data_IF_317180280595
#
_entry.id   IF_317180280595
#
_cell.length_a   1.000
_cell.length_b   1.000
_cell.length_c   1.000
_cell.angle_alpha   90.00
_cell.angle_beta   90.00
_cell.angle_gamma   90.00
#
_symmetry.space_group_name_H-M   'P 1'
#
loop_
_entity.id
_entity.type
_entity.pdbx_description
1 polymer ?
#
# COMPACT_ATOMS: atom_id res chain seq x y z
N UNK A 1 -4.38 -5.70 35.55
CA UNK A 1 -2.70 -5.83 35.56
C UNK A 1 -2.23 -6.75 34.49
N UNK A 2 -2.74 -8.36 34.46
CA UNK A 2 -2.63 -9.28 33.27
C UNK A 2 -2.80 -8.82 31.72
N UNK A 3 -4.10 -8.32 31.51
CA UNK A 3 -4.15 -7.58 30.34
C UNK A 3 -3.03 -6.78 29.70
N UNK A 4 -3.34 -5.57 30.67
CA UNK A 4 -1.67 -4.65 30.31
C UNK A 4 -0.40 -5.27 29.80
N UNK A 5 -0.21 -6.13 30.44
CA UNK A 5 1.00 -6.83 30.27
C UNK A 5 0.95 -7.42 28.77
N UNK A 6 0.13 -8.01 28.56
CA UNK A 6 -0.32 -8.50 27.01
C UNK A 6 -0.25 -7.29 25.78
N UNK A 7 -1.56 -6.39 26.24
CA UNK A 7 -1.74 -5.04 25.08
C UNK A 7 -0.58 -4.76 24.85
N UNK A 8 0.16 -4.45 25.70
CA UNK A 8 1.98 -3.97 25.93
C UNK A 8 2.87 -4.67 24.99
N UNK A 9 2.72 -6.22 25.08
CA UNK A 9 3.59 -6.87 24.92
C UNK A 9 3.37 -6.86 23.03
N UNK A 10 2.00 -7.08 22.61
CA UNK A 10 1.64 -6.90 21.32
C UNK A 10 1.41 -5.67 21.01
N UNK A 11 1.49 -3.99 21.32
CA UNK A 11 2.12 -3.11 21.06
C UNK A 11 3.79 -2.83 20.59
N UNK A 12 4.11 -3.84 21.31
CA UNK A 12 5.77 -3.51 21.25
C UNK A 12 6.38 -4.55 19.79
N UNK A 13 5.47 -5.90 19.59
CA UNK A 13 5.46 -6.44 18.61
C UNK A 13 4.68 -5.72 17.20
N UNK A 14 3.80 -4.96 17.44
CA UNK A 14 3.37 -4.05 16.01
C UNK A 14 4.60 -2.83 15.60
N UNK A 15 4.97 -2.48 16.48
CA UNK A 15 5.97 -1.72 16.83
C UNK A 15 6.86 -2.10 15.86
N UNK A 16 7.59 -3.18 16.24
CA UNK A 16 8.73 -3.84 15.66
C UNK A 16 8.35 -4.16 13.99
N UNK A 17 7.43 -4.66 13.80
CA UNK A 17 6.55 -4.78 12.81
C UNK A 17 6.69 -4.04 12.01
N UNK A 18 6.19 -2.57 12.35
CA UNK A 18 6.14 -1.32 11.69
C UNK A 18 7.45 -1.06 11.27
N UNK A 19 8.10 -0.97 12.66
CA UNK A 19 9.74 -0.79 12.12
C UNK A 19 9.90 -1.29 10.80
N UNK A 20 9.88 -2.65 10.53
CA UNK A 20 10.47 -3.39 9.51
C UNK A 20 9.61 -3.01 8.09
N UNK A 21 8.07 -2.86 8.07
CA UNK A 21 7.01 -2.85 7.01
C UNK A 21 8.09 -1.39 6.46
N UNK A 22 8.37 0.08 7.48
CA UNK A 22 8.95 0.98 6.56
C UNK A 22 10.17 0.40 6.54
N UNK A 23 11.11 0.03 6.82
CA UNK A 23 12.31 -0.44 5.92
C UNK A 23 12.18 -1.01 4.48
N UNK A 24 11.14 -1.74 4.39
CA UNK A 24 10.70 -2.84 2.85
C UNK A 24 9.84 -1.90 1.90
N UNK A 25 8.94 -0.96 2.91
CA UNK A 25 7.99 -0.05 1.50
C UNK A 25 7.91 1.33 1.92
N UNK A 26 8.88 1.96 2.14
CA UNK A 26 8.60 3.32 1.97
C UNK A 26 8.89 3.69 1.04
N UNK A 27 7.63 4.61 0.52
CA UNK A 27 8.07 5.30 -0.58
C UNK A 27 7.51 4.41 -2.04
N UNK A 28 6.63 3.09 -1.69
CA UNK A 28 6.74 2.25 -2.61
C UNK A 28 5.38 1.87 -3.00
N UNK A 29 4.29 2.62 -2.20
CA UNK A 29 2.57 3.05 -2.69
C UNK A 29 1.73 3.67 -3.15
N UNK A 30 3.09 5.26 -3.74
CA UNK A 30 2.50 5.75 -4.58
C UNK A 30 1.80 5.12 -5.65
N UNK A 31 0.77 5.25 -6.74
CA UNK A 31 0.37 4.77 -7.70
C UNK A 31 -0.11 5.66 -8.63
N UNK A 32 -0.33 6.17 -9.95
CA UNK A 32 -0.89 7.50 -10.91
C UNK A 32 -2.14 6.93 -11.19
N UNK A 33 -3.21 7.19 -11.11
CA UNK A 33 -4.53 6.91 -11.70
C UNK A 33 -4.51 6.33 -13.10
N UNK A 34 -3.81 6.68 -13.86
CA UNK A 34 -3.28 6.17 -14.91
C UNK A 34 -2.33 4.96 -14.98
N UNK A 35 -2.81 3.69 -14.54
CA UNK A 35 -1.74 2.53 -14.89
C UNK A 35 -0.89 2.35 -15.95
N UNK A 36 -1.08 3.09 -16.85
CA UNK A 36 0.24 3.48 -17.84
C UNK A 36 1.33 3.50 -17.67
N UNK A 37 1.13 4.99 -16.76
CA UNK A 37 2.09 5.98 -16.58
C UNK A 37 2.68 5.33 -14.89
N UNK A 38 4.15 5.00 -14.80
CA UNK A 38 5.06 4.47 -13.52
C UNK A 38 5.60 5.67 -12.78
N UNK A 39 5.96 6.86 -13.76
CA UNK A 39 6.36 7.68 -12.81
C UNK A 39 5.75 8.97 -12.26
N UNK A 40 5.91 9.77 -10.90
CA UNK A 40 5.27 11.16 -10.69
C UNK A 40 5.47 12.28 -11.97
N UNK A 41 6.64 12.20 -12.76
CA UNK A 41 6.38 13.53 -13.76
C UNK A 41 5.83 12.99 -15.02
N UNK A 42 5.47 11.22 -15.31
CA UNK A 42 4.79 11.25 -16.35
C UNK A 42 3.24 10.82 -15.80
N UNK A 43 2.75 11.20 -14.81
CA UNK A 43 1.36 11.17 -14.06
C UNK A 43 1.14 12.73 -14.25
N UNK A 44 1.31 13.19 -15.67
CA UNK A 44 0.42 14.48 -15.41
C UNK A 44 -0.21 14.84 -16.71
N UNK A 45 -1.49 16.10 -16.52
CA UNK A 45 -2.45 16.23 -17.37
C UNK A 45 -3.55 15.31 -17.25
N UNK A 46 -4.22 14.97 -18.69
CA UNK A 46 -5.14 14.17 -18.99
C UNK A 46 -5.42 13.05 -19.35
N UNK A 47 -6.21 12.27 -19.06
CA UNK A 47 -6.23 11.14 -19.67
C UNK A 47 -8.11 10.35 -19.75
N UNK A 48 -8.06 9.82 -21.00
CA UNK A 48 -9.37 8.90 -21.02
C UNK A 48 -9.61 8.03 -20.01
N UNK A 49 -10.62 8.32 -19.46
CA UNK A 49 -11.23 6.68 -18.69
C UNK A 49 -12.02 6.41 -18.74
N UNK A 50 -12.55 5.11 -18.99
CA UNK A 50 -13.59 3.98 -19.16
C UNK A 50 -14.90 4.39 -18.02
N UNK A 51 -15.83 4.81 -18.35
CA UNK A 51 -17.01 5.11 -17.43
C UNK A 51 -17.30 3.60 -16.81
N UNK A 52 -17.39 3.32 -15.74
CA UNK A 52 -17.48 1.91 -15.12
C UNK A 52 -19.43 1.73 -15.74
N UNK A 53 -19.19 0.26 -16.18
CA UNK A 53 -20.17 -0.21 -17.35
C UNK A 53 -20.62 0.22 -18.82
N UNK A 54 -19.66 0.94 -19.43
CA UNK A 54 -19.41 1.24 -20.41
C UNK A 54 -18.43 1.49 -21.08
N UNK A 55 -18.14 0.38 -22.03
CA UNK A 55 -17.04 0.31 -22.72
C UNK A 55 -16.86 1.42 -24.14
N UNK A 56 -18.02 2.05 -24.33
CA UNK A 56 -18.22 3.23 -25.19
C UNK A 56 -18.01 4.64 -24.54
N UNK A 57 -18.26 4.68 -23.62
CA UNK A 57 -18.10 6.20 -22.80
C UNK A 57 -16.85 6.51 -22.44
N UNK A 58 -16.14 7.25 -22.50
CA UNK A 58 -15.10 7.56 -21.96
C UNK A 58 -15.13 9.47 -21.34
N UNK A 59 -14.62 9.46 -20.15
CA UNK A 59 -14.05 10.57 -19.46
C UNK A 59 -13.22 11.29 -19.73
N UNK A 60 -12.73 12.68 -19.46
CA UNK A 60 -11.50 13.06 -19.55
C UNK A 60 -11.41 13.31 -17.88
N UNK A 61 -10.08 12.44 -17.52
CA UNK A 61 -10.08 12.48 -15.66
C UNK A 61 -8.50 13.23 -15.44
N UNK A 62 -8.26 13.85 -14.82
CA UNK A 62 -6.68 14.01 -14.99
C UNK A 62 -6.15 13.00 -13.95
N UNK A 63 -5.03 13.33 -14.49
CA UNK A 63 -3.95 12.25 -13.83
C UNK A 63 -3.47 13.02 -12.70
N UNK A 64 -3.23 11.45 -11.72
CA UNK A 64 -3.09 12.65 -10.12
C UNK A 64 -2.05 11.10 -9.52
N UNK A 65 -0.90 11.50 -9.01
CA UNK A 65 0.05 10.75 -8.22
C UNK A 65 -0.62 10.83 -6.66
N UNK A 66 -0.84 9.51 -6.47
CA UNK A 66 -1.99 9.15 -5.41
C UNK A 66 -0.97 8.59 -4.38
N UNK A 67 -0.93 8.43 -3.01
CA UNK A 67 -0.26 7.89 -1.93
C UNK A 67 -1.67 6.27 -2.01
N UNK A 68 -1.21 5.39 -1.29
CA UNK A 68 -2.20 4.24 -0.72
C UNK A 68 -2.70 4.84 0.57
N UNK A 69 -4.48 5.13 1.31
CA UNK A 69 -4.55 5.25 2.13
C UNK A 69 -3.72 5.20 3.86
N UNK A 70 -3.73 3.52 3.38
CA UNK A 70 -2.56 2.60 3.91
C UNK A 70 -1.14 2.33 3.29
N UNK A 71 -0.07 3.02 3.90
CA UNK A 71 1.28 3.36 3.54
C UNK A 71 2.12 2.55 4.79
N UNK A 72 3.89 2.45 4.52
CA UNK A 72 4.81 2.28 5.47
C UNK A 72 5.34 3.54 5.49
N UNK A 73 4.88 4.48 5.39
CA UNK A 73 6.11 6.17 5.16
C UNK A 73 6.72 6.46 6.20
N UNK A 74 5.95 6.06 7.02
CA UNK A 74 6.75 6.52 8.77
C UNK A 74 5.98 5.16 9.46
N UNK A 75 7.00 5.00 10.93
CA UNK A 75 6.15 4.20 11.63
C UNK A 75 4.57 4.22 12.30
N UNK A 76 3.97 5.26 12.07
CA UNK A 76 2.79 5.64 12.69
C UNK A 76 1.47 4.87 11.70
N UNK A 77 1.97 5.23 10.48
CA UNK A 77 1.31 4.98 9.74
C UNK A 77 1.65 3.47 8.93
N UNK A 78 2.41 3.13 9.65
CA UNK A 78 2.78 1.16 9.53
C UNK A 78 1.86 1.28 10.64
N UNK A 79 2.09 0.90 11.90
CA UNK A 79 1.19 0.75 12.59
C UNK A 79 -0.07 0.74 12.54
N UNK A 80 -0.79 1.72 11.92
CA UNK A 80 -2.07 1.91 11.51
C UNK A 80 -2.48 0.64 10.21
N UNK A 81 -1.87 0.42 9.48
CA UNK A 81 -1.51 -0.60 8.48
C UNK A 81 -1.46 -1.70 8.80
N UNK A 82 -1.27 -2.18 9.76
CA UNK A 82 -0.71 -3.18 10.61
C UNK A 82 -1.81 -3.62 11.44
N UNK A 83 -2.30 -3.15 12.39
CA UNK A 83 -3.42 -2.84 12.60
C UNK A 83 -4.88 -3.06 11.80
N UNK A 84 -5.20 -2.42 10.60
CA UNK A 84 -6.08 -3.45 9.99
C UNK A 84 -6.09 -4.67 9.62
N UNK A 85 -4.46 -4.37 9.23
CA UNK A 85 -4.73 -6.66 8.96
C UNK A 85 -4.94 -7.36 10.20
N UNK A 86 -4.45 -6.91 11.71
CA UNK A 86 -4.76 -7.68 12.54
C UNK A 86 -5.91 -7.53 13.11
N UNK A 87 -6.91 -6.86 12.32
CA UNK A 87 -8.80 -7.34 12.16
C UNK A 87 -8.99 -7.63 11.08
N UNK A 88 -8.08 -8.43 10.39
CA UNK A 88 -8.57 -9.34 9.39
C UNK A 88 -9.50 -8.24 7.84
N UNK A 89 -9.13 -6.98 7.89
CA UNK A 89 -9.69 -5.91 7.23
C UNK A 89 -9.09 -5.82 5.88
N UNK A 90 -9.29 -5.84 4.85
CA UNK A 90 -8.68 -5.17 4.04
C UNK A 90 -7.34 -5.91 3.69
N UNK A 91 -6.61 -6.49 4.33
CA UNK A 91 -5.27 -6.95 4.09
C UNK A 91 -5.04 -7.90 2.88
N UNK A 92 -5.38 -8.02 2.15
CA UNK A 92 -5.41 -9.14 0.82
C UNK A 92 -5.14 -7.67 -0.31
N UNK A 93 -6.11 -6.53 -0.01
CA UNK A 93 -5.99 -5.10 -0.69
C UNK A 93 -3.97 -4.57 -0.58
N UNK A 94 -3.78 -4.46 0.91
CA UNK A 94 -2.32 -3.83 1.24
C UNK A 94 -1.66 -5.13 1.01
N UNK A 95 -1.56 -6.64 0.84
CA UNK A 95 -0.38 -7.48 0.21
C UNK A 95 -0.47 -7.37 -0.95
N UNK A 96 -1.89 -7.28 -1.73
CA UNK A 96 -1.66 -7.24 -3.38
C UNK A 96 -0.41 -5.80 -3.73
N UNK A 97 -0.64 -4.99 -3.36
CA UNK A 97 -0.09 -3.40 -3.26
C UNK A 97 1.51 -3.38 -2.96
N UNK A 98 1.26 -4.29 -1.64
CA UNK A 98 2.86 -4.56 -1.27
C UNK A 98 3.66 -6.00 -2.65
N UNK A 99 2.94 -6.66 -3.06
CA UNK A 99 3.78 -7.31 -4.21
C UNK A 99 3.90 -6.76 -5.29
N UNK A 100 3.19 -6.03 -5.58
CA UNK A 100 3.08 -4.54 -6.59
C UNK A 100 4.13 -3.62 -6.53
N UNK A 101 4.57 -3.61 -5.24
CA UNK A 101 5.61 -2.78 -4.87
C UNK A 101 6.78 -2.94 -5.97
N UNK A 102 7.62 -1.86 -6.47
CA UNK A 102 8.74 -1.71 -7.37
C UNK A 102 10.08 -0.97 -6.52
N UNK A 103 10.35 0.33 -7.26
CA UNK A 103 11.32 0.67 -6.15
C UNK A 103 10.90 2.52 -5.56
N UNK A 104 11.55 3.00 -4.89
CA UNK A 104 11.04 4.38 -4.08
C UNK A 104 10.63 5.43 -5.81
N UNK A 105 9.28 6.37 -5.85
CA UNK A 105 8.99 7.10 -6.59
C UNK A 105 8.55 6.38 -7.90
N UNK A 106 8.59 4.74 -7.76
CA UNK A 106 7.83 4.39 -8.99
C UNK A 106 6.46 3.63 -8.56
N UNK A 107 5.83 3.65 -9.72
CA UNK A 107 4.61 2.68 -9.48
C UNK A 107 4.73 1.85 -9.97
N UNK A 108 3.02 1.04 -9.44
CA UNK A 108 3.00 -0.58 -8.96
C UNK A 108 3.61 -1.21 -9.85
N UNK A 109 4.36 -2.43 -10.63
CA UNK A 109 4.90 -3.11 -11.24
C UNK A 109 4.16 -4.38 -10.93
N UNK A 110 2.68 -5.26 -11.61
CA UNK A 110 2.68 -6.30 -11.43
C UNK A 110 3.49 -7.60 -10.90
N UNK A 111 3.34 -8.20 -9.98
CA UNK A 111 3.68 -9.64 -9.52
C UNK A 111 4.94 -9.04 -9.43
N UNK A 112 5.95 -7.84 -8.95
CA UNK A 112 7.21 -7.57 -8.90
C UNK A 112 7.96 -8.84 -7.87
N UNK A 113 6.86 -8.35 -6.83
CA UNK A 113 7.46 -9.11 -5.26
C UNK A 113 7.20 -9.76 -4.74
N UNK A 114 6.98 -10.98 -5.23
CA UNK A 114 5.60 -12.24 -4.44
C UNK A 114 6.56 -12.62 -3.12
N UNK A 115 8.03 -12.10 -2.58
CA UNK A 115 8.57 -12.67 -1.51
C UNK A 115 8.15 -12.09 -0.20
N UNK A 116 7.52 -10.71 -0.66
CA UNK A 116 7.83 -9.65 0.58
C UNK A 116 5.66 -10.42 0.84
N UNK A 117 5.23 -11.30 0.23
CA UNK A 117 4.34 -11.38 0.63
C UNK A 117 4.28 -12.44 2.51
N UNK A 118 5.49 -12.86 2.24
CA UNK A 118 5.78 -14.01 3.79
C UNK A 118 5.99 -12.69 4.94
N UNK A 119 5.84 -11.58 5.04
CA UNK A 119 6.29 -10.54 5.73
C UNK A 119 4.55 -10.50 6.29
N UNK A 120 3.43 -10.38 5.33
CA UNK A 120 2.27 -10.31 5.68
C UNK A 120 1.50 -11.48 6.22
N UNK A 121 2.01 -12.67 5.86
CA UNK A 121 1.95 -14.04 6.57
C UNK A 121 2.37 -14.39 8.03
N UNK A 122 3.90 -13.88 8.15
CA UNK A 122 3.91 -14.10 9.72
C UNK A 122 3.26 -12.82 10.48
N UNK A 123 3.24 -11.88 10.05
CA UNK A 123 2.58 -10.81 11.13
C UNK A 123 0.96 -11.19 11.68
N UNK A 124 0.43 -12.32 10.50
CA UNK A 124 -1.15 -12.91 10.77
C UNK A 124 -0.53 -14.30 11.70
#
# INVERSE_FOLDING_TARGET
KTIGNIVLVTMLLNFMFACIGVQLFKGKFYSCTDLTKVTAEDCQGYFMKHVDNSLQDTVLAKREWLNSDFNFDNVLNGMLALFTVSTFEGWPKLLYRAIDSAEEDLGPVYNNRVDVSIFFIIYI
#
